data_IF_332668174271
#
_entry.id   IF_332668174271
#
_cell.length_a   1.000
_cell.length_b   1.000
_cell.length_c   1.000
_cell.angle_alpha   90.00
_cell.angle_beta   90.00
_cell.angle_gamma   90.00
#
_symmetry.space_group_name_H-M   'P 1'
#
loop_
_entity.id
_entity.type
_entity.pdbx_description
1 polymer ?
#
# COMPACT_ATOMS: atom_id res chain seq x y z
N UNK A 1 -7.59 -23.68 -16.89
CA UNK A 1 -8.03 -22.58 -16.74
C UNK A 1 -7.02 -21.50 -16.96
N UNK A 2 -6.62 -21.29 -17.89
CA UNK A 2 -5.57 -20.43 -18.82
C UNK A 2 -5.60 -19.08 -18.10
N UNK A 3 -4.81 -18.71 -17.68
CA UNK A 3 -4.83 -16.75 -17.58
C UNK A 3 -4.12 -16.31 -18.78
N UNK A 4 -5.70 -15.33 -19.00
CA UNK A 4 -5.10 -14.69 -20.22
C UNK A 4 -4.11 -13.89 -19.41
N UNK A 5 -3.11 -13.64 -20.90
CA UNK A 5 -2.31 -12.42 -20.27
C UNK A 5 -1.82 -11.63 -19.75
N UNK A 6 -3.26 -11.22 -19.81
CA UNK A 6 -3.57 -9.58 -18.98
C UNK A 6 -3.82 -9.85 -17.75
N UNK A 7 -4.72 -10.58 -17.07
CA UNK A 7 -4.72 -11.02 -15.75
C UNK A 7 -3.38 -11.26 -14.77
N UNK A 8 -2.06 -12.08 -15.69
CA UNK A 8 -1.12 -12.27 -15.78
C UNK A 8 -0.29 -11.04 -15.23
N UNK A 9 -0.02 -10.35 -16.17
CA UNK A 9 0.64 -8.79 -15.72
C UNK A 9 -0.25 -8.03 -14.81
N UNK A 10 -1.94 -8.02 -14.60
CA UNK A 10 -2.29 -7.50 -13.14
C UNK A 10 -1.77 -8.27 -11.98
N UNK A 11 -1.74 -9.56 -12.36
CA UNK A 11 -1.29 -10.06 -10.49
C UNK A 11 0.30 -9.58 -10.11
N UNK A 12 1.05 -9.47 -11.49
CA UNK A 12 2.23 -8.75 -11.26
C UNK A 12 2.38 -7.41 -10.55
N UNK A 13 1.90 -7.04 -11.08
CA UNK A 13 1.16 -5.82 -10.76
C UNK A 13 0.95 -5.66 -9.20
N UNK A 14 0.03 -6.50 -8.84
CA UNK A 14 -0.13 -6.63 -7.67
C UNK A 14 0.80 -6.78 -6.54
N UNK A 15 1.30 -8.05 -7.02
CA UNK A 15 2.90 -7.96 -6.02
C UNK A 15 3.72 -7.23 -6.28
N UNK A 16 3.99 -6.78 -6.93
CA UNK A 16 5.11 -5.36 -7.03
C UNK A 16 4.26 -4.21 -6.29
N UNK A 17 3.14 -3.96 -6.14
CA UNK A 17 2.72 -2.56 -5.54
C UNK A 17 2.82 -3.29 -3.51
N UNK A 18 2.53 -4.63 -3.86
CA UNK A 18 2.37 -5.07 -2.24
C UNK A 18 3.77 -5.15 -1.65
N UNK A 19 4.68 -5.84 -2.19
CA UNK A 19 6.18 -5.62 -1.92
C UNK A 19 6.64 -4.15 -1.83
N UNK A 20 6.24 -3.41 -2.73
CA UNK A 20 7.16 -2.32 -2.31
C UNK A 20 6.44 -1.28 -1.52
N UNK A 21 5.05 -1.46 -1.03
CA UNK A 21 5.03 -0.87 0.18
C UNK A 21 5.45 -1.76 1.07
N UNK A 22 5.34 -2.60 1.90
CA UNK A 22 5.75 -3.35 2.87
C UNK A 22 7.66 -3.06 2.86
N UNK A 23 8.34 -2.91 1.61
CA UNK A 23 9.91 -2.11 1.83
C UNK A 23 9.67 -1.39 2.36
N UNK A 24 8.82 -0.02 2.01
CA UNK A 24 8.94 1.21 1.61
C UNK A 24 8.77 1.13 3.68
N UNK A 25 7.82 0.95 4.24
CA UNK A 25 7.12 0.53 5.32
C UNK A 25 8.38 0.45 6.74
N UNK A 26 8.98 -0.81 5.79
CA UNK A 26 9.76 -1.44 6.84
C UNK A 26 11.36 -0.88 7.11
N UNK A 27 11.57 -0.31 5.66
CA UNK A 27 12.62 1.20 5.94
C UNK A 27 12.84 1.91 6.54
N UNK A 28 11.78 2.61 6.35
CA UNK A 28 11.35 3.81 7.37
C UNK A 28 10.92 3.24 8.81
N UNK A 29 10.22 2.25 9.25
CA UNK A 29 10.16 2.03 10.42
C UNK A 29 11.09 1.73 11.26
N UNK A 30 12.51 1.12 10.64
CA UNK A 30 13.59 0.80 11.12
C UNK A 30 14.88 2.11 11.23
N UNK A 31 14.73 2.86 9.95
CA UNK A 31 15.50 3.85 10.37
C UNK A 31 14.74 5.62 11.27
N UNK A 32 13.54 5.17 11.40
CA UNK A 32 13.34 5.88 12.17
C UNK A 32 13.37 5.98 13.04
N UNK A 33 13.90 7.56 14.15
CA UNK A 33 14.26 7.50 15.50
C UNK A 33 13.31 8.51 16.28
N UNK A 34 12.43 7.93 17.29
CA UNK A 34 11.77 8.18 18.18
C UNK A 34 12.08 9.62 18.38
N UNK A 35 11.02 10.30 17.90
CA UNK A 35 11.77 12.18 18.88
C UNK A 35 11.11 12.10 20.20
N UNK A 36 12.36 12.62 21.13
CA UNK A 36 12.19 12.37 22.44
C UNK A 36 11.28 12.98 23.35
N UNK A 37 10.22 13.56 22.40
CA UNK A 37 9.29 14.48 23.04
C UNK A 37 7.84 13.14 23.70
N UNK A 38 7.92 11.84 22.80
CA UNK A 38 6.99 10.90 22.68
C UNK A 38 6.52 10.06 23.84
N UNK A 39 8.21 9.92 24.32
CA UNK A 39 8.61 9.15 25.88
C UNK A 39 7.77 9.50 27.18
N UNK A 40 7.27 10.64 27.20
CA UNK A 40 6.47 11.20 28.48
C UNK A 40 5.10 10.77 28.98
N UNK A 41 4.13 10.07 27.51
CA UNK A 41 2.50 9.94 28.32
C UNK A 41 2.42 8.29 28.27
N UNK A 42 2.89 7.75 28.08
CA UNK A 42 2.51 6.45 28.77
C UNK A 42 2.00 5.54 27.86
N UNK A 43 1.11 6.20 26.22
CA UNK A 43 0.90 5.04 25.29
C UNK A 43 2.01 4.65 24.86
N UNK A 44 1.88 3.38 24.17
CA UNK A 44 2.64 2.66 23.73
C UNK A 44 3.74 3.32 22.40
N UNK A 45 4.69 3.34 22.87
CA UNK A 45 5.91 4.31 21.91
C UNK A 45 5.98 4.00 20.81
N UNK A 46 5.46 2.72 20.20
CA UNK A 46 5.49 1.87 19.06
C UNK A 46 4.34 2.22 18.13
N UNK A 47 3.00 2.66 19.00
CA UNK A 47 2.12 2.99 18.53
C UNK A 47 2.01 4.76 17.66
N UNK A 48 2.60 5.30 18.01
CA UNK A 48 2.63 6.55 18.38
C UNK A 48 3.92 6.63 17.08
N UNK A 49 5.01 6.05 17.25
CA UNK A 49 5.92 5.81 16.45
C UNK A 49 5.62 5.59 14.75
N UNK A 50 4.64 4.74 14.80
CA UNK A 50 4.20 4.18 13.58
C UNK A 50 2.85 4.50 12.80
N UNK A 51 2.61 5.24 13.72
CA UNK A 51 1.01 6.42 13.33
C UNK A 51 1.94 7.79 12.45
N UNK A 52 2.82 7.57 13.19
CA UNK A 52 3.95 9.29 12.99
C UNK A 52 4.65 8.86 10.84
N UNK A 53 5.07 7.19 11.47
CA UNK A 53 6.09 6.84 9.81
C UNK A 53 4.08 6.84 8.77
N UNK A 54 3.10 5.96 9.40
CA UNK A 54 2.06 5.91 8.64
C UNK A 54 1.83 7.69 7.67
N UNK A 55 1.84 8.47 8.79
CA UNK A 55 1.46 10.09 8.05
C UNK A 55 2.51 10.35 7.01
N UNK A 56 3.77 9.57 7.41
CA UNK A 56 5.10 10.78 6.17
C UNK A 56 4.99 9.43 5.08
N UNK A 57 4.62 7.92 5.36
CA UNK A 57 4.66 7.38 4.12
C UNK A 57 3.17 7.37 3.38
N UNK A 58 2.14 7.36 3.83
CA UNK A 58 0.69 7.24 3.36
C UNK A 58 0.89 8.57 2.22
N UNK A 59 1.03 9.34 2.18
CA UNK A 59 0.77 10.64 1.54
C UNK A 59 1.60 10.00 0.04
N UNK A 60 3.06 9.64 -0.09
CA UNK A 60 3.17 9.18 -1.21
C UNK A 60 3.20 8.10 -1.89
N UNK A 61 2.31 7.07 -0.74
CA UNK A 61 1.57 5.43 -1.42
C UNK A 61 0.84 6.07 -2.00
N UNK A 62 -0.19 6.98 -1.61
CA UNK A 62 -1.70 7.17 -2.18
C UNK A 62 -1.18 7.91 -3.70
N UNK A 63 -0.39 9.06 -3.62
CA UNK A 63 -0.02 9.54 -4.96
C UNK A 63 0.38 8.62 -5.74
N UNK A 64 0.94 7.25 -5.35
CA UNK A 64 2.03 6.10 -6.48
C UNK A 64 0.55 5.66 -6.90
N UNK A 65 -0.10 5.22 -6.12
CA UNK A 65 -1.39 4.36 -6.47
C UNK A 65 -2.45 5.57 -7.49
N UNK A 66 -2.33 6.73 -7.31
CA UNK A 66 -3.33 8.00 -8.32
C UNK A 66 -2.48 8.19 -9.54
N UNK A 67 -1.38 7.83 -9.40
CA UNK A 67 -0.36 8.40 -10.50
C UNK A 67 -0.40 6.77 -12.05
N UNK A 68 -0.46 5.47 -10.76
CA UNK A 68 -0.73 4.71 -11.86
C UNK A 68 -1.95 4.65 -12.55
N UNK A 69 -3.02 5.19 -11.63
CA UNK A 69 -4.67 5.07 -12.18
C UNK A 69 -4.43 6.23 -13.88
N UNK A 70 -3.31 7.49 -13.08
CA UNK A 70 -4.10 8.66 -14.01
C UNK A 70 -3.14 8.29 -15.53
N UNK A 71 -1.90 7.37 -15.26
CA UNK A 71 -0.83 6.41 -16.58
C UNK A 71 -2.22 5.80 -17.20
N UNK A 72 -3.25 4.93 -16.78
CA UNK A 72 -4.12 4.15 -17.28
C UNK A 72 -5.11 5.40 -18.31
N UNK A 73 -5.42 6.50 -18.03
CA UNK A 73 -6.13 7.52 -18.74
C UNK A 73 -6.04 7.70 -19.97
N UNK A 74 -5.18 7.29 -20.44
CA UNK A 74 -4.83 7.78 -22.26
C UNK A 74 -5.36 6.33 -23.30
N UNK A 75 -4.90 5.07 -22.10
CA UNK A 75 -5.83 3.60 -22.60
C UNK A 75 -6.90 3.66 -22.58
N UNK A 76 -7.37 4.44 -22.24
CA UNK A 76 -9.47 4.80 -22.23
C UNK A 76 -9.33 5.84 -23.42
N UNK A 77 -8.88 6.53 -23.93
CA UNK A 77 -9.16 7.08 -25.64
C UNK A 77 -9.14 6.14 -26.38
N UNK A 78 -8.40 4.92 -26.51
CA UNK A 78 -8.35 3.97 -27.20
C UNK A 78 -9.47 3.35 -27.13
N UNK A 79 -10.63 2.80 -28.62
CA UNK A 79 -11.50 2.59 -28.54
C UNK A 79 -11.50 0.60 -28.77
N UNK A 80 -10.60 0.12 -28.08
CA UNK A 80 -9.79 -0.94 -28.37
C UNK A 80 -10.31 -2.06 -27.44
N UNK A 81 -11.31 -2.66 -27.20
CA UNK A 81 -12.12 -3.46 -26.68
C UNK A 81 -10.70 -4.11 -25.62
N UNK A 82 -9.87 -4.69 -25.77
CA UNK A 82 -8.57 -5.32 -25.09
C UNK A 82 -8.17 -4.47 -24.05
N UNK A 83 -7.94 -3.07 -24.56
CA UNK A 83 -7.04 -2.07 -23.95
C UNK A 83 -8.08 -1.21 -22.81
N UNK A 84 -9.43 -1.07 -22.60
CA UNK A 84 -10.23 -1.17 -21.97
C UNK A 84 -10.42 -1.82 -21.02
N UNK A 85 -10.44 -3.24 -21.36
CA UNK A 85 -10.49 -4.39 -20.38
C UNK A 85 -8.93 -4.44 -19.30
N UNK A 86 -8.27 -4.09 -20.11
CA UNK A 86 -6.43 -4.29 -19.40
C UNK A 86 -7.01 -3.08 -18.37
N UNK A 87 -6.98 -1.89 -18.78
CA UNK A 87 -6.96 -0.42 -18.07
C UNK A 87 -7.98 -0.88 -16.72
N UNK A 88 -9.02 -1.34 -17.08
CA UNK A 88 -10.42 -1.31 -15.78
C UNK A 88 -9.64 -2.35 -14.52
N UNK A 89 -8.68 -3.68 -15.35
CA UNK A 89 -7.95 -4.73 -14.31
C UNK A 89 -7.32 -3.86 -14.01
N UNK A 90 -6.43 -3.00 -14.57
CA UNK A 90 -5.46 -2.32 -13.68
C UNK A 90 -5.86 -1.31 -11.90
N UNK A 91 -6.67 -0.49 -12.55
CA UNK A 91 -7.55 -0.16 -11.57
C UNK A 91 -8.30 -0.66 -10.54
N UNK A 92 -9.12 -2.10 -10.72
CA UNK A 92 -9.41 -2.87 -9.47
C UNK A 92 -7.92 -3.30 -8.64
N UNK A 93 -7.48 -3.82 -9.43
CA UNK A 93 -6.02 -4.34 -9.03
C UNK A 93 -5.30 -3.16 -8.02
N UNK A 94 -5.13 -1.90 -8.73
CA UNK A 94 -4.52 -1.17 -8.10
C UNK A 94 -5.53 -0.41 -6.49
N UNK A 95 -6.84 -0.65 -6.74
CA UNK A 95 -7.28 -0.28 -5.92
C UNK A 95 -7.70 -1.63 -4.72
N UNK A 96 -7.59 -2.27 -5.00
CA UNK A 96 -7.71 -3.67 -3.90
C UNK A 96 -6.76 -3.57 -3.39
N UNK A 97 -5.51 -3.59 -4.38
CA UNK A 97 -3.88 -3.26 -3.25
C UNK A 97 -3.82 -2.40 -2.65
N UNK A 98 -3.82 -1.54 -3.20
CA UNK A 98 -3.81 0.13 -1.94
C UNK A 98 -4.90 -0.04 -1.00
N UNK A 99 -5.95 -0.30 -0.76
CA UNK A 99 -6.86 -1.17 0.35
C UNK A 99 -6.48 -2.09 1.42
N UNK A 100 -5.80 -3.23 0.57
CA UNK A 100 -5.31 -4.34 1.35
C UNK A 100 -4.00 -3.86 2.14
N UNK A 101 -3.34 -2.97 1.40
CA UNK A 101 -2.10 -2.50 1.48
C UNK A 101 -1.73 -1.75 3.10
N UNK A 102 -2.93 -0.74 2.69
CA UNK A 102 -3.29 0.20 4.05
C UNK A 102 -4.16 -0.41 4.85
N UNK A 103 -4.88 -1.83 4.83
CA UNK A 103 -5.78 -2.34 5.77
C UNK A 103 -4.49 -3.23 6.42
N UNK A 104 -4.20 -3.97 5.72
CA UNK A 104 -3.70 -5.69 6.23
C UNK A 104 -2.26 -4.85 7.37
N UNK A 105 -1.95 -3.96 6.88
CA UNK A 105 -1.03 -3.18 7.66
C UNK A 105 -1.19 -3.08 9.61
N UNK A 106 -2.17 -1.87 9.91
CA UNK A 106 -2.86 -1.62 10.85
C UNK A 106 -3.13 -2.84 11.60
N UNK A 107 -3.59 -3.77 10.49
CA UNK A 107 -4.35 -4.87 11.20
C UNK A 107 -3.73 -5.49 11.97
N UNK A 108 -2.52 -5.89 11.33
CA UNK A 108 -1.41 -7.01 11.92
C UNK A 108 -0.34 -6.35 12.88
N UNK A 109 -0.39 -5.17 12.81
CA UNK A 109 0.36 -4.20 14.06
C UNK A 109 -0.87 -4.24 15.45
N UNK A 110 -2.05 -3.97 15.12
CA UNK A 110 -3.04 -4.47 16.01
C UNK A 110 -2.93 -5.25 17.11
N UNK A 111 -2.76 -6.60 16.40
CA UNK A 111 -2.66 -7.80 16.55
C UNK A 111 -1.30 -8.15 17.55
N UNK A 112 -0.12 -7.93 16.94
CA UNK A 112 1.20 -8.06 17.86
C UNK A 112 1.58 -6.80 19.10
N UNK A 113 1.05 -5.77 19.18
CA UNK A 113 0.42 -5.04 20.38
C UNK A 113 -0.22 -5.49 21.01
N UNK A 114 -1.53 -6.31 20.73
CA UNK A 114 -2.84 -6.67 21.83
C UNK A 114 -1.84 -8.10 22.30
N UNK A 115 -0.68 -9.00 21.62
CA UNK A 115 -0.41 -10.16 22.20
C UNK A 115 0.54 -9.96 23.15
N UNK A 116 1.34 -8.75 22.89
CA UNK A 116 2.66 -8.05 23.89
C UNK A 116 2.39 -7.70 25.38
N UNK A 117 0.70 -7.36 25.25
CA UNK A 117 -0.07 -7.13 27.03
C UNK A 117 -0.21 -7.89 27.55
N UNK A 118 -0.85 -9.10 26.86
CA UNK A 118 -1.14 -10.26 27.84
C UNK A 118 -0.14 -10.98 28.59
#
# INVERSE_FOLDING_TARGET
>A
LDMDPITMISVLMAIGLSVDFSAHICYHFYNYEPPSIVSKNGRDERVVKLATIFESIGKPMVEAAASTVLCMLPLFAMQIYTIVSFAKTVFVVASLGTLHGVFILPAVLTIDICEKHG
#
